data_IF_072414203269
#
_entry.id   IF_072414203269
#
_cell.length_a   1.000
_cell.length_b   1.000
_cell.length_c   1.000
_cell.angle_alpha   90.00
_cell.angle_beta   90.00
_cell.angle_gamma   90.00
#
_symmetry.space_group_name_H-M   'P 1'
#
loop_
_entity.id
_entity.type
_entity.pdbx_description
1 polymer ?
#
# COMPACT_ATOMS: atom_id res chain seq x y z
N UNK A 1 -19.25 9.73 13.32
CA UNK A 1 -18.99 8.10 13.14
C UNK A 1 -17.58 7.97 12.82
N UNK A 2 -17.00 6.72 12.27
CA UNK A 2 -15.84 6.46 12.26
C UNK A 2 -15.31 7.63 10.64
N UNK A 3 -13.74 7.84 11.51
CA UNK A 3 -12.85 8.78 10.02
C UNK A 3 -11.59 8.15 9.34
N UNK A 4 -11.35 8.27 8.03
CA UNK A 4 -10.30 7.44 7.80
C UNK A 4 -9.00 8.56 8.07
N UNK A 5 -8.31 7.65 8.38
CA UNK A 5 -6.42 8.06 8.73
C UNK A 5 -5.34 7.50 7.93
N UNK A 6 -4.66 8.32 7.30
CA UNK A 6 -3.51 7.44 7.25
C UNK A 6 -2.01 7.14 8.27
N UNK A 7 -1.57 6.49 7.53
CA UNK A 7 0.00 6.20 8.30
C UNK A 7 0.54 7.47 8.59
N UNK A 8 0.95 8.42 7.94
CA UNK A 8 1.71 9.57 8.45
C UNK A 8 0.79 10.24 9.45
N UNK A 9 -0.71 10.19 9.37
CA UNK A 9 -1.14 10.96 10.16
C UNK A 9 -1.00 9.93 11.82
N UNK A 10 -1.55 8.69 11.37
CA UNK A 10 -0.82 8.00 12.23
C UNK A 10 0.59 7.69 13.75
N UNK A 11 1.68 8.06 12.63
CA UNK A 11 3.28 8.63 12.91
C UNK A 11 3.06 9.93 13.56
N UNK A 12 2.86 11.14 12.88
CA UNK A 12 2.30 12.23 13.31
C UNK A 12 1.48 12.45 15.05
N UNK A 13 0.82 11.68 15.16
CA UNK A 13 0.31 10.85 16.34
C UNK A 13 0.53 10.51 17.53
N UNK A 14 1.30 9.60 17.22
CA UNK A 14 2.16 8.67 18.19
C UNK A 14 3.84 9.56 18.51
N UNK A 15 4.05 10.34 17.74
CA UNK A 15 5.19 11.23 18.08
C UNK A 15 4.96 12.76 18.81
N UNK A 16 3.98 12.50 18.55
CA UNK A 16 3.86 14.43 19.23
C UNK A 16 2.72 13.59 20.41
N UNK A 17 2.53 12.67 20.88
CA UNK A 17 1.46 12.13 21.78
C UNK A 17 0.31 12.92 21.91
N UNK A 18 -0.28 13.00 20.64
CA UNK A 18 -1.54 13.61 20.57
C UNK A 18 -2.49 12.68 20.24
N UNK A 19 -3.54 12.54 20.37
CA UNK A 19 -4.80 11.52 20.37
C UNK A 19 -5.45 12.18 19.34
N UNK A 20 -5.99 11.11 18.62
CA UNK A 20 -7.11 11.51 17.54
C UNK A 20 -8.37 11.88 17.78
N UNK A 21 -9.11 12.98 17.63
CA UNK A 21 -10.66 13.34 18.34
C UNK A 21 -11.58 12.48 17.79
N UNK A 22 -12.66 11.85 18.42
CA UNK A 22 -13.66 10.78 17.49
C UNK A 22 -12.97 9.84 17.52
N UNK A 23 -13.50 8.33 16.31
CA UNK A 23 -13.49 7.26 15.76
C UNK A 23 -12.12 7.44 14.74
N UNK A 24 -10.85 7.41 14.76
CA UNK A 24 -10.03 6.81 13.66
C UNK A 24 -10.09 5.76 13.44
N UNK A 25 -10.11 5.40 12.14
CA UNK A 25 -9.72 4.39 11.18
C UNK A 25 -8.51 4.21 10.42
N UNK A 26 -7.74 3.35 10.36
CA UNK A 26 -6.40 3.17 9.47
C UNK A 26 -7.23 1.81 8.01
N UNK A 27 -7.39 2.04 7.17
CA UNK A 27 -7.85 0.95 5.80
C UNK A 27 -7.09 0.67 5.39
N UNK A 28 -6.18 -0.56 5.26
CA UNK A 28 -5.20 -0.83 4.41
C UNK A 28 -5.83 -1.91 3.34
N UNK A 29 -4.89 -2.02 2.30
CA UNK A 29 -5.21 -3.40 1.15
C UNK A 29 -3.47 -3.56 1.04
N UNK A 30 -3.40 -5.08 0.82
CA UNK A 30 -2.00 -5.37 0.87
C UNK A 30 -1.75 -5.87 -0.86
N UNK A 31 -0.67 -6.21 -1.61
CA UNK A 31 -0.48 -6.41 -2.89
C UNK A 31 -0.50 -5.36 -3.93
N UNK A 32 -1.95 -4.49 -4.16
CA UNK A 32 -1.86 -3.63 -5.18
C UNK A 32 -2.84 -4.43 -6.06
N UNK A 33 -3.79 -5.27 -5.64
CA UNK A 33 -4.44 -5.75 -6.46
C UNK A 33 -5.91 -4.63 -7.64
N UNK A 34 -5.79 -5.01 -8.54
CA UNK A 34 -6.86 -4.24 -9.55
C UNK A 34 -8.06 -4.03 -8.89
N UNK A 35 -8.40 -5.62 -8.50
CA UNK A 35 -10.15 -5.09 -7.65
C UNK A 35 -10.22 -4.27 -6.70
N UNK A 36 -9.02 -3.38 -6.09
CA UNK A 36 -9.09 -2.19 -5.19
C UNK A 36 -9.78 -1.25 -5.97
N UNK A 37 -8.94 -1.08 -7.21
CA UNK A 37 -9.69 -0.05 -8.06
C UNK A 37 -10.88 -0.33 -8.33
N UNK A 38 -11.25 -1.52 -9.00
CA UNK A 38 -12.90 -1.36 -9.56
C UNK A 38 -13.90 -1.89 -8.89
N UNK A 39 -13.53 -1.81 -7.59
CA UNK A 39 -14.85 -2.13 -6.56
C UNK A 39 -14.63 -1.48 -5.17
N UNK A 40 -13.49 -1.76 -4.28
CA UNK A 40 -12.91 -1.31 -2.99
C UNK A 40 -13.18 0.30 -3.01
N UNK A 41 -12.45 0.35 -4.08
CA UNK A 41 -12.04 2.07 -3.85
C UNK A 41 -13.38 3.06 -4.27
N UNK A 42 -14.33 2.76 -5.03
CA UNK A 42 -15.44 3.72 -5.32
C UNK A 42 -16.61 3.56 -4.39
N UNK A 43 -16.39 2.46 -3.50
CA UNK A 43 -17.00 1.77 -2.27
C UNK A 43 -16.89 3.14 -0.97
N UNK A 44 -15.42 3.11 -0.67
CA UNK A 44 -14.75 3.97 -0.05
C UNK A 44 -15.23 5.06 -0.22
N UNK A 45 -14.87 6.00 -1.35
CA UNK A 45 -15.49 7.39 -2.23
C UNK A 45 -16.13 7.50 -1.80
N UNK A 46 -17.41 6.86 -2.09
CA UNK A 46 -18.84 6.89 -1.58
C UNK A 46 -19.49 6.94 -0.26
N UNK A 47 -18.21 6.67 0.72
CA UNK A 47 -18.65 6.14 1.86
C UNK A 47 -17.93 7.62 2.89
N UNK A 48 -17.36 8.89 2.18
CA UNK A 48 -16.49 9.43 2.71
C UNK A 48 -14.96 9.01 3.54
N UNK A 49 -14.26 7.83 3.18
CA UNK A 49 -13.49 7.16 3.47
C UNK A 49 -12.26 6.84 2.23
N UNK A 50 -10.98 6.75 2.91
CA UNK A 50 -9.88 6.45 1.86
C UNK A 50 -9.33 4.90 2.67
N UNK A 51 -8.51 4.92 2.04
CA UNK A 51 -6.93 3.66 2.38
C UNK A 51 -5.99 4.14 1.97
N UNK A 52 -5.09 3.11 2.09
CA UNK A 52 -3.53 2.76 2.15
C UNK A 52 -3.80 1.59 1.61
N UNK A 53 -2.96 1.40 0.00
CA UNK A 53 -2.61 0.50 -0.45
C UNK A 53 -1.08 -0.15 -0.27
N UNK A 54 -0.58 -1.23 -0.12
CA UNK A 54 0.91 -1.62 0.08
C UNK A 54 1.19 -2.02 -1.48
N UNK A 55 1.52 -1.65 -2.59
CA UNK A 55 2.17 -2.08 -3.59
C UNK A 55 3.33 -2.86 -3.30
N UNK A 56 3.72 -4.13 -4.15
CA UNK A 56 4.70 -4.76 -4.78
C UNK A 56 5.29 -3.88 -6.11
N UNK A 57 6.24 -3.19 -5.82
CA UNK A 57 6.42 -2.03 -6.50
C UNK A 57 7.18 -2.77 -8.30
N UNK A 58 7.79 -3.82 -8.55
CA UNK A 58 8.57 -4.77 -9.27
C UNK A 58 7.24 -5.56 -10.47
N UNK A 59 6.02 -5.59 -9.60
CA UNK A 59 4.90 -6.47 -9.91
C UNK A 59 3.44 -5.87 -10.67
N UNK A 60 3.47 -4.11 -10.52
CA UNK A 60 2.89 -3.27 -10.62
C UNK A 60 2.70 -3.10 -12.50
N UNK A 61 1.42 -3.81 -12.99
CA UNK A 61 0.72 -3.81 -14.20
C UNK A 61 1.24 -4.92 -14.54
N UNK A 62 1.21 -5.80 -14.05
CA UNK A 62 1.92 -7.71 -13.58
C UNK A 62 0.23 -8.51 -13.22
N UNK A 63 0.75 -9.75 -13.09
CA UNK A 63 -0.31 -10.58 -12.79
C UNK A 63 0.28 -11.27 -10.92
N UNK A 64 -0.76 -11.52 -9.52
CA UNK A 64 -0.16 -12.16 -8.83
C UNK A 64 -0.07 -13.50 -8.77
N UNK A 65 1.28 -14.38 -9.61
CA UNK A 65 1.77 -15.04 -9.46
C UNK A 65 2.12 -16.31 -8.25
N UNK A 66 2.47 -15.27 -7.64
CA UNK A 66 2.39 -16.53 -6.32
C UNK A 66 0.96 -16.96 -5.47
N UNK A 67 -0.42 -16.29 -5.92
CA UNK A 67 -1.56 -16.99 -5.43
C UNK A 67 -1.97 -17.92 -6.87
N UNK A 68 -0.67 -18.41 -8.22
CA UNK A 68 -1.27 -19.19 -9.30
C UNK A 68 -1.86 -20.75 -8.63
N UNK A 69 -1.59 -21.12 -7.20
CA UNK A 69 -1.95 -22.21 -6.53
C UNK A 69 -3.58 -22.39 -6.50
N UNK A 70 -3.98 -21.20 -6.18
CA UNK A 70 -5.39 -20.78 -5.66
C UNK A 70 -7.02 -20.35 -7.07
N UNK A 71 -6.05 -20.14 -7.85
CA UNK A 71 -6.72 -20.23 -9.09
C UNK A 71 -5.83 -19.83 -10.30
N UNK A 72 -6.50 -18.43 -11.29
CA UNK A 72 -6.06 -17.80 -12.24
C UNK A 72 -5.41 -16.62 -11.38
N UNK A 73 -3.72 -16.31 -11.88
CA UNK A 73 -3.43 -14.87 -11.10
C UNK A 73 -4.33 -13.59 -11.45
N UNK A 74 -4.65 -12.97 -10.17
CA UNK A 74 -5.35 -11.88 -10.07
C UNK A 74 -4.32 -10.64 -10.64
N UNK A 75 -5.19 -10.09 -11.29
CA UNK A 75 -4.34 -8.94 -12.11
C UNK A 75 -3.93 -7.43 -10.85
N UNK A 76 -2.98 -7.45 -11.28
CA UNK A 76 -2.30 -5.88 -9.90
C UNK A 76 -2.49 -4.60 -10.84
N UNK A 77 -2.59 -3.52 -10.21
CA UNK A 77 -2.89 -2.55 -10.64
C UNK A 77 -1.37 -1.91 -11.72
N UNK A 78 -1.26 -1.23 -12.39
CA UNK A 78 -0.58 -0.73 -13.20
C UNK A 78 -0.09 0.97 -12.72
N UNK A 79 0.62 1.25 -13.39
CA UNK A 79 1.14 2.42 -12.92
C UNK A 79 0.29 3.84 -13.20
N UNK A 80 -0.68 3.52 -14.16
CA UNK A 80 -1.43 4.51 -14.93
C UNK A 80 -2.88 4.28 -13.66
N UNK A 81 -3.18 3.66 -13.40
CA UNK A 81 -4.04 3.19 -12.19
C UNK A 81 -3.51 3.95 -10.38
N UNK A 82 -2.41 3.34 -10.25
CA UNK A 82 -1.93 3.92 -9.08
C UNK A 82 -1.89 5.58 -9.09
N UNK A 83 -1.48 5.94 -10.23
CA UNK A 83 -1.40 7.79 -10.65
C UNK A 83 -2.63 8.41 -9.90
N UNK A 84 -3.73 7.71 -10.96
CA UNK A 84 -5.37 8.33 -11.02
C UNK A 84 -5.58 8.41 -9.67
N UNK A 85 -5.45 7.27 -9.13
CA UNK A 85 -6.39 6.81 -7.43
C UNK A 85 -5.64 7.69 -6.54
N UNK A 86 -3.97 8.06 -6.39
CA UNK A 86 -3.18 9.07 -5.80
C UNK A 86 -3.81 10.44 -6.11
N UNK A 87 -4.26 10.73 -7.32
CA UNK A 87 -4.49 11.77 -7.49
C UNK A 87 -6.26 12.38 -6.71
N UNK A 88 -7.25 11.07 -6.57
CA UNK A 88 -8.23 10.83 -5.99
C UNK A 88 -8.24 10.83 -4.67
N UNK A 89 -7.21 10.42 -4.08
CA UNK A 89 -7.48 10.50 -2.57
C UNK A 89 -6.46 9.30 -1.89
N UNK A 90 -6.37 8.49 -2.68
CA UNK A 90 -5.73 7.07 -2.10
C UNK A 90 -4.69 7.09 -1.89
N UNK A 91 -4.41 6.54 -0.74
CA UNK A 91 -2.57 6.58 0.29
C UNK A 91 -1.45 5.38 -0.67
N UNK A 92 -0.08 5.40 -0.57
CA UNK A 92 0.30 4.03 -1.02
C UNK A 92 1.42 3.89 -0.24
N UNK A 93 1.46 2.77 0.40
CA UNK A 93 2.87 2.49 1.34
C UNK A 93 3.60 1.23 0.18
N UNK A 94 4.84 0.93 0.69
CA UNK A 94 5.55 -0.71 0.30
C UNK A 94 4.93 -1.38 1.06
N UNK A 95 4.99 -3.04 -0.24
CA UNK A 95 4.69 -3.84 -0.05
C UNK A 95 6.09 -4.99 -0.12
N UNK A 96 7.23 -4.02 -0.26
CA UNK A 96 8.36 -4.25 -0.60
C UNK A 96 8.33 -4.43 -2.31
N UNK A 97 9.82 -5.18 -2.91
CA UNK A 97 9.69 -4.33 -4.53
C UNK A 97 9.08 -5.69 -5.22
N UNK A 98 9.57 -7.23 -4.84
CA UNK A 98 9.52 -8.31 -5.26
C UNK A 98 8.35 -9.23 -4.51
N UNK A 99 7.78 -8.96 -3.62
CA UNK A 99 7.58 -9.65 -2.61
C UNK A 99 7.92 -10.81 -2.21
N UNK A 100 8.97 -10.51 -1.52
CA UNK A 100 9.77 -11.59 -0.66
C UNK A 100 9.73 -11.28 0.78
N UNK A 101 9.07 -12.73 1.51
CA UNK A 101 9.85 -12.87 2.84
C UNK A 101 10.66 -12.34 3.04
N UNK A 102 10.65 -11.41 4.59
CA UNK A 102 11.65 -10.69 5.23
C UNK A 102 12.74 -11.69 6.03
N UNK A 103 12.38 -12.95 6.20
CA UNK A 103 12.97 -13.62 7.46
C UNK A 103 14.44 -13.77 6.22
N UNK A 104 14.44 -14.31 4.57
CA UNK A 104 14.67 -14.87 3.66
C UNK A 104 16.19 -13.98 3.44
N UNK A 105 16.04 -12.21 3.86
CA UNK A 105 17.14 -11.41 2.94
C UNK A 105 17.85 -10.86 3.67
N UNK A 106 19.33 -10.48 3.45
CA UNK A 106 19.96 -10.31 3.74
C UNK A 106 20.00 -8.71 4.36
N UNK A 107 20.35 -7.72 5.53
CA UNK A 107 20.44 -6.59 5.44
C UNK A 107 20.64 -5.90 4.14
N UNK A 108 21.30 -6.23 3.40
CA UNK A 108 21.42 -5.40 2.19
C UNK A 108 20.46 -5.51 1.26
N UNK A 109 19.82 -7.25 0.99
CA UNK A 109 18.44 -6.93 0.16
C UNK A 109 17.54 -6.63 0.57
N UNK A 110 17.20 -6.15 2.08
CA UNK A 110 16.27 -5.73 2.39
C UNK A 110 16.42 -4.30 2.43
N UNK A 111 17.09 -3.59 2.51
CA UNK A 111 17.48 -2.14 1.83
C UNK A 111 17.03 -1.89 0.42
N UNK A 112 17.51 -2.67 -0.50
CA UNK A 112 17.41 -2.67 -1.41
C UNK A 112 15.99 -2.87 -1.88
N UNK A 113 15.47 -3.92 -1.37
CA UNK A 113 13.67 -3.73 -1.67
C UNK A 113 12.86 -2.55 -1.12
N UNK A 114 13.63 -2.12 0.30
CA UNK A 114 12.67 -0.85 0.46
C UNK A 114 12.99 0.20 -0.04
N UNK A 115 14.54 0.30 -0.75
CA UNK A 115 14.58 1.78 -1.23
C UNK A 115 14.01 1.78 -3.19
N UNK A 116 14.41 0.77 -3.13
CA UNK A 116 13.45 0.38 -4.47
C UNK A 116 12.49 0.82 -4.59
N UNK A 117 11.16 0.02 -3.70
CA UNK A 117 10.04 0.62 -3.65
C UNK A 117 9.41 1.74 -3.58
N UNK A 118 10.28 2.21 -2.19
CA UNK A 118 9.82 3.99 -1.99
C UNK A 118 9.97 4.45 -3.46
N UNK A 119 11.25 4.10 -3.99
CA UNK A 119 11.60 5.02 -5.41
C UNK A 119 10.56 4.85 -6.34
N UNK A 120 9.97 4.25 -6.69
CA UNK A 120 8.68 3.77 -7.87
C UNK A 120 7.24 4.15 -7.31
N UNK A 121 7.54 4.19 -5.71
CA UNK A 121 5.86 4.87 -5.21
C UNK A 121 5.73 6.17 -5.09
N UNK A 122 7.08 6.92 -4.56
CA UNK A 122 7.09 8.44 -4.65
C UNK A 122 7.13 9.18 -6.56
N UNK A 123 7.37 8.29 -7.31
CA UNK A 123 7.84 8.68 -8.84
C UNK A 123 5.89 8.55 -9.29
N UNK A 124 5.27 7.69 -8.83
CA UNK A 124 3.78 7.69 -9.22
C UNK A 124 2.88 8.58 -8.35
N UNK A 125 2.98 8.96 -7.12
CA UNK A 125 2.11 9.48 -6.51
C UNK A 125 2.56 10.93 -6.23
N UNK A 126 3.70 10.88 -6.52
CA UNK A 126 4.32 12.64 -5.99
C UNK A 126 4.19 12.54 -4.68
N UNK A 127 4.33 11.97 -3.86
CA UNK A 127 4.37 12.17 -2.46
C UNK A 127 5.30 11.20 -1.95
N UNK A 128 6.27 11.81 -0.57
CA UNK A 128 7.27 10.82 -0.10
C UNK A 128 6.33 9.53 0.76
N UNK A 129 6.94 9.00 0.92
CA UNK A 129 6.44 6.82 1.14
C UNK A 129 7.10 6.36 2.39
N UNK A 130 6.71 6.66 3.84
CA UNK A 130 7.46 6.46 4.99
C UNK A 130 6.51 4.55 5.52
N UNK A 131 5.43 4.45 5.11
CA UNK A 131 5.04 3.06 5.50
C UNK A 131 4.99 1.98 4.55
N UNK A 132 5.09 1.22 5.60
CA UNK A 132 5.71 -0.39 5.00
C UNK A 132 4.74 -1.69 5.34
N UNK A 133 4.14 -2.57 4.79
CA UNK A 133 3.64 -3.74 5.19
C UNK A 133 4.66 -4.89 4.63
N UNK A 134 5.15 -5.67 5.69
CA UNK A 134 6.01 -7.00 5.23
C UNK A 134 4.90 -7.81 4.59
N UNK A 135 5.79 -8.77 3.61
CA UNK A 135 4.81 -10.07 2.92
C UNK A 135 4.48 -10.93 3.69
N UNK A 136 3.88 -11.67 3.86
CA UNK A 136 3.57 -12.81 4.47
C UNK A 136 3.06 -12.31 6.09
N UNK A 137 3.31 -11.29 6.68
CA UNK A 137 3.29 -10.97 7.90
C UNK A 137 4.12 -11.30 8.62
N UNK A 138 5.19 -11.19 8.44
CA UNK A 138 6.59 -11.76 9.03
C UNK A 138 7.58 -10.50 9.09
N UNK A 139 8.05 -10.82 11.12
CA UNK A 139 8.43 -9.70 11.37
C UNK A 139 9.84 -10.09 11.92
#
# INVERSE_FOLDING_TARGET
>A
GFHAIASEQLEWSIANRQPFVGRPVLITFDDGFQNFADHAWPILRASDLTAEVFLVTDLVGKSAEWDAHNGPPAQLMDAGTVRRLAGEGAFFGSHMATHRAIDGLSTADLAAELLRSRMFIERWTGRPTTAFAAPFSVT
#
